data_IF_523975637961
#
_entry.id   IF_523975637961
#
_cell.length_a   1.000
_cell.length_b   1.000
_cell.length_c   1.000
_cell.angle_alpha   90.00
_cell.angle_beta   90.00
_cell.angle_gamma   90.00
#
_symmetry.space_group_name_H-M   'P 1'
#
loop_
_entity.id
_entity.type
_entity.pdbx_description
1 polymer ?
#
# COMPACT_ATOMS: atom_id res chain seq x y z
N UNK A 1 -19.65 65.98 -26.51
CA UNK A 1 -19.59 64.21 -26.42
C UNK A 1 -18.44 63.80 -26.47
N UNK A 2 -18.05 63.28 -25.61
CA UNK A 2 -16.49 62.59 -25.57
C UNK A 2 -16.70 60.93 -25.70
N UNK A 3 -16.09 60.39 -26.56
CA UNK A 3 -16.57 59.01 -27.03
C UNK A 3 -15.40 58.30 -26.85
N UNK A 4 -14.78 57.37 -25.28
CA UNK A 4 -13.79 56.52 -25.10
C UNK A 4 -14.30 55.50 -25.77
N UNK A 5 -12.90 54.56 -26.61
CA UNK A 5 -13.34 53.47 -27.15
C UNK A 5 -12.71 52.31 -25.69
N UNK A 6 -13.99 51.83 -25.40
CA UNK A 6 -14.07 50.61 -24.47
C UNK A 6 -13.08 49.23 -25.26
N UNK A 7 -11.69 49.28 -24.75
CA UNK A 7 -10.53 48.29 -25.38
C UNK A 7 -11.25 47.30 -24.24
N UNK A 8 -12.47 46.32 -24.78
CA UNK A 8 -12.46 44.85 -24.52
C UNK A 8 -11.11 44.47 -24.55
N UNK A 9 -10.08 44.47 -23.16
CA UNK A 9 -9.57 43.01 -23.10
C UNK A 9 -9.67 42.00 -22.62
N UNK A 10 -9.98 40.74 -23.59
CA UNK A 10 -10.50 39.53 -23.32
C UNK A 10 -8.76 38.73 -22.73
N UNK A 11 -9.39 38.41 -21.72
CA UNK A 11 -8.52 37.99 -20.86
C UNK A 11 -9.01 36.56 -21.04
N UNK A 12 -8.26 35.82 -22.19
CA UNK A 12 -8.60 33.98 -22.08
C UNK A 12 -7.31 33.73 -21.06
N UNK A 13 -8.67 33.62 -19.93
CA UNK A 13 -8.20 32.59 -18.71
C UNK A 13 -7.75 31.30 -19.57
N UNK A 14 -6.48 30.89 -19.56
CA UNK A 14 -6.19 29.50 -20.28
C UNK A 14 -6.98 28.74 -18.55
N UNK A 15 -7.74 27.59 -19.33
CA UNK A 15 -7.86 26.66 -18.10
C UNK A 15 -6.90 26.38 -17.16
N UNK A 16 -6.39 26.71 -16.18
CA UNK A 16 -5.50 26.25 -15.62
C UNK A 16 -6.16 24.51 -15.25
N UNK A 17 -6.36 23.87 -15.97
CA UNK A 17 -6.81 22.04 -16.13
C UNK A 17 -5.17 22.00 -15.24
N UNK A 18 -4.90 21.47 -14.23
CA UNK A 18 -4.42 20.30 -14.10
C UNK A 18 -4.64 19.00 -14.73
N UNK A 19 -3.52 19.15 -15.66
CA UNK A 19 -3.99 18.02 -16.75
C UNK A 19 -4.21 16.62 -16.57
N UNK A 20 -5.73 16.57 -16.50
CA UNK A 20 -6.02 15.37 -16.02
C UNK A 20 -5.59 13.97 -16.91
N UNK A 21 -4.92 14.00 -18.21
CA UNK A 21 -3.97 12.98 -18.42
C UNK A 21 -3.39 12.63 -17.65
N UNK A 22 -2.54 13.50 -17.10
CA UNK A 22 -1.72 12.65 -16.57
C UNK A 22 -1.80 11.73 -15.29
N UNK A 23 -3.31 12.01 -14.84
CA UNK A 23 -3.89 11.14 -13.96
C UNK A 23 -3.87 9.85 -14.54
N UNK A 24 -4.39 9.94 -15.80
CA UNK A 24 -4.52 8.47 -16.57
C UNK A 24 -3.01 7.57 -17.40
N UNK A 25 -1.92 8.53 -16.89
CA UNK A 25 -0.41 8.02 -17.33
C UNK A 25 0.13 7.08 -15.93
N UNK A 26 -0.31 7.05 -14.36
CA UNK A 26 0.20 6.57 -13.32
C UNK A 26 -1.00 5.21 -12.88
N UNK A 27 -0.34 4.22 -12.88
CA UNK A 27 -1.63 3.36 -11.81
C UNK A 27 -2.08 4.01 -10.89
N UNK A 28 -2.80 3.55 -10.69
CA UNK A 28 -4.08 4.20 -9.23
C UNK A 28 -4.35 5.47 -9.21
N UNK A 29 -3.93 5.93 -10.29
CA UNK A 29 -4.34 7.77 -10.50
C UNK A 29 -5.58 8.41 -9.92
N UNK A 30 -6.53 7.08 -10.70
CA UNK A 30 -8.07 8.19 -10.85
C UNK A 30 -8.22 7.36 -9.10
N UNK A 31 -7.82 7.02 -8.09
CA UNK A 31 -8.21 6.86 -6.86
C UNK A 31 -7.85 8.16 -5.78
N UNK A 32 -6.88 8.83 -6.41
CA UNK A 32 -5.71 9.58 -5.72
C UNK A 32 -6.16 11.23 -6.43
N UNK A 33 -6.53 10.89 -7.55
CA UNK A 33 -7.00 12.31 -8.88
C UNK A 33 -5.31 13.23 -8.76
N UNK A 34 -5.89 14.75 -8.97
CA UNK A 34 -5.17 15.98 -8.63
C UNK A 34 -4.29 15.78 -7.88
N UNK A 35 -4.08 14.93 -6.62
CA UNK A 35 -3.85 15.21 -5.49
C UNK A 35 -2.66 14.57 -4.88
N UNK A 36 -2.21 13.96 -5.40
CA UNK A 36 -0.83 13.08 -5.90
C UNK A 36 -0.42 13.66 -6.36
N UNK A 37 -0.09 14.66 -7.43
CA UNK A 37 0.82 15.78 -7.87
C UNK A 37 0.68 16.81 -7.12
N UNK A 38 -0.66 17.43 -6.77
CA UNK A 38 -0.82 18.91 -6.13
C UNK A 38 -1.14 19.02 -4.45
N UNK A 39 -1.13 19.37 -3.67
CA UNK A 39 -1.29 20.29 -2.47
C UNK A 39 -3.22 20.82 -2.58
N UNK A 40 -3.74 19.70 -2.37
CA UNK A 40 -5.27 20.51 -1.65
C UNK A 40 -5.58 21.27 -1.89
N UNK A 41 -4.92 22.19 -0.46
CA UNK A 41 -5.35 23.83 -0.08
C UNK A 41 -4.70 24.76 -1.16
N UNK A 42 -3.71 24.44 -1.82
CA UNK A 42 -3.04 25.61 -1.91
C UNK A 42 -2.45 24.93 -3.62
N UNK A 43 -2.80 24.26 -3.98
CA UNK A 43 -2.10 23.64 -5.58
C UNK A 43 -1.08 24.06 -5.82
N UNK A 44 -0.15 23.99 -4.87
CA UNK A 44 1.26 23.67 -4.93
C UNK A 44 1.73 22.55 -5.25
N UNK A 45 2.78 21.64 -5.89
CA UNK A 45 2.92 20.73 -6.41
C UNK A 45 3.60 19.82 -4.80
N UNK A 46 3.24 18.65 -4.74
CA UNK A 46 3.72 18.05 -4.00
C UNK A 46 5.20 17.36 -4.20
N UNK A 47 5.76 16.56 -3.29
CA UNK A 47 7.28 16.13 -3.72
C UNK A 47 7.23 15.48 -4.90
N UNK A 48 5.66 14.16 -5.20
CA UNK A 48 6.34 13.45 -6.35
C UNK A 48 5.63 14.76 -7.23
N UNK A 49 4.63 15.45 -6.95
CA UNK A 49 4.19 16.54 -8.50
C UNK A 49 5.29 17.33 -8.69
N UNK A 50 6.27 17.57 -8.04
CA UNK A 50 7.77 18.39 -8.51
C UNK A 50 8.56 17.29 -8.79
N UNK A 51 9.02 16.07 -8.72
CA UNK A 51 9.23 15.38 -9.21
C UNK A 51 9.10 14.90 -10.99
N UNK A 52 7.78 15.02 -10.76
CA UNK A 52 7.17 14.91 -12.49
C UNK A 52 7.31 15.94 -13.29
N UNK A 53 7.21 17.48 -12.58
CA UNK A 53 7.71 18.43 -13.17
C UNK A 53 9.00 18.11 -13.45
N UNK A 54 10.12 18.11 -12.68
CA UNK A 54 11.53 17.75 -13.01
C UNK A 54 11.67 16.88 -13.89
N UNK A 55 11.37 15.57 -14.42
CA UNK A 55 11.32 14.88 -15.39
C UNK A 55 10.54 14.90 -16.41
N UNK A 56 10.08 15.76 -17.00
CA UNK A 56 9.34 16.09 -18.28
C UNK A 56 10.65 15.70 -19.38
N UNK A 57 9.94 15.37 -20.51
CA UNK A 57 11.13 15.36 -21.12
C UNK A 57 11.24 16.78 -22.02
N UNK A 58 12.78 16.67 -22.53
CA UNK A 58 13.06 17.98 -22.98
C UNK A 58 13.85 17.72 -24.14
N UNK A 59 13.66 18.67 -25.73
CA UNK A 59 14.71 18.61 -26.56
C UNK A 59 15.62 18.16 -26.77
N UNK A 60 16.53 18.65 -25.88
CA UNK A 60 17.97 18.02 -25.94
C UNK A 60 18.06 16.85 -25.59
N UNK A 61 17.07 15.98 -24.74
CA UNK A 61 17.03 14.59 -24.74
C UNK A 61 16.98 13.72 -25.95
N UNK A 62 16.79 14.72 -27.25
CA UNK A 62 16.19 13.72 -28.24
C UNK A 62 16.73 14.78 -29.74
N UNK A 63 18.34 13.97 -29.87
CA UNK A 63 19.01 14.80 -31.11
C UNK A 63 18.08 14.88 -31.96
N UNK A 64 16.59 14.06 -32.02
CA UNK A 64 16.36 14.17 -34.03
C UNK A 64 14.89 14.45 -33.76
N UNK A 65 14.80 15.67 -33.54
CA UNK A 65 12.81 16.45 -33.03
C UNK A 65 12.21 15.71 -34.40
N UNK A 66 12.51 15.25 -35.81
CA UNK A 66 11.52 15.39 -36.72
C UNK A 66 11.80 13.93 -36.45
N UNK A 67 12.44 13.09 -35.96
CA UNK A 67 12.45 11.51 -35.66
C UNK A 67 11.36 10.84 -34.45
N UNK A 68 10.33 12.18 -34.43
CA UNK A 68 10.09 11.78 -32.76
C UNK A 68 8.91 10.81 -33.47
N UNK A 69 8.17 10.08 -32.13
CA UNK A 69 6.62 9.51 -32.74
C UNK A 69 5.78 10.75 -32.56
N UNK A 70 4.93 10.56 -33.87
CA UNK A 70 3.54 11.48 -33.26
C UNK A 70 2.90 11.77 -32.25
N UNK A 71 3.16 10.83 -31.26
CA UNK A 71 2.89 11.29 -30.01
C UNK A 71 3.62 11.34 -28.41
N UNK A 72 4.68 11.77 -29.06
CA UNK A 72 5.54 12.74 -28.16
C UNK A 72 5.45 14.32 -27.75
N UNK A 73 4.79 14.49 -27.15
CA UNK A 73 5.18 16.01 -26.91
C UNK A 73 6.47 16.01 -25.45
N UNK A 74 6.60 17.53 -25.90
CA UNK A 74 8.41 17.75 -25.03
C UNK A 74 8.10 19.53 -24.70
N UNK A 75 8.44 19.72 -23.78
CA UNK A 75 8.49 20.86 -22.90
C UNK A 75 7.74 20.63 -21.74
N UNK A 76 7.65 22.27 -21.20
CA UNK A 76 6.81 22.39 -19.81
C UNK A 76 5.53 21.60 -20.00
N UNK A 77 5.04 21.33 -20.98
CA UNK A 77 3.83 20.86 -21.13
C UNK A 77 3.95 19.44 -21.78
N UNK A 78 5.00 18.46 -22.01
CA UNK A 78 5.47 17.07 -22.58
C UNK A 78 5.06 16.51 -21.70
N UNK A 79 5.60 15.16 -22.71
CA UNK A 79 5.36 13.80 -21.83
C UNK A 79 6.42 13.69 -20.69
N UNK A 80 5.88 12.45 -19.61
CA UNK A 80 7.08 12.04 -18.18
C UNK A 80 7.80 11.05 -18.77
N UNK A 81 9.15 11.45 -18.00
CA UNK A 81 10.18 10.21 -18.11
C UNK A 81 9.55 9.45 -16.80
N UNK A 82 8.57 8.72 -17.41
CA UNK A 82 7.94 7.84 -15.78
C UNK A 82 8.88 6.61 -15.16
N UNK A 83 9.83 6.10 -16.57
CA UNK A 83 10.47 5.22 -16.10
C UNK A 83 11.77 5.59 -14.79
N UNK A 84 11.92 7.01 -15.28
CA UNK A 84 12.74 7.84 -13.99
C UNK A 84 11.88 8.15 -12.92
N UNK A 85 10.89 8.64 -13.06
CA UNK A 85 10.04 8.65 -11.78
C UNK A 85 9.56 7.72 -10.87
N UNK A 86 9.63 6.66 -11.32
CA UNK A 86 9.17 5.52 -11.38
C UNK A 86 10.31 4.89 -10.46
N UNK A 87 11.78 5.53 -10.04
CA UNK A 87 12.76 4.84 -9.17
C UNK A 87 13.02 6.32 -8.44
N UNK A 88 12.27 6.98 -8.24
CA UNK A 88 12.60 7.97 -7.05
C UNK A 88 11.82 7.68 -6.13
N UNK A 89 12.33 8.14 -4.97
CA UNK A 89 11.55 7.70 -3.49
C UNK A 89 11.21 9.51 -3.08
N UNK A 90 9.97 9.96 -3.48
CA UNK A 90 9.84 11.25 -3.49
C UNK A 90 9.79 11.60 -2.49
N UNK A 91 8.87 10.97 -1.27
CA UNK A 91 8.35 11.57 -0.03
C UNK A 91 9.61 11.24 1.30
N UNK A 92 10.15 10.14 0.98
CA UNK A 92 11.59 9.70 1.53
C UNK A 92 11.23 8.78 2.49
N UNK A 93 10.14 8.10 2.33
CA UNK A 93 9.43 7.32 3.32
C UNK A 93 10.15 5.51 3.27
N UNK A 94 10.84 5.16 1.88
CA UNK A 94 11.96 4.42 1.39
C UNK A 94 11.67 2.96 0.37
N UNK A 95 10.33 3.71 0.10
CA UNK A 95 9.52 2.98 -1.29
C UNK A 95 9.97 3.97 -1.99
N UNK A 96 10.11 3.56 -3.64
CA UNK A 96 10.33 4.23 -4.78
C UNK A 96 8.78 4.50 -5.06
N UNK A 97 8.18 5.49 -5.76
CA UNK A 97 7.33 6.18 -6.43
C UNK A 97 6.30 4.66 -7.33
N UNK A 98 7.18 4.38 -7.68
CA UNK A 98 6.59 2.56 -8.56
C UNK A 98 6.45 1.54 -7.85
N UNK A 99 6.98 1.19 -6.82
CA UNK A 99 6.59 0.22 -5.06
C UNK A 99 5.41 0.51 -4.81
N UNK A 100 5.15 2.09 -5.08
CA UNK A 100 3.91 2.27 -4.52
C UNK A 100 3.13 2.63 -4.73
N UNK A 101 3.13 2.50 -6.32
CA UNK A 101 2.23 2.65 -7.60
C UNK A 101 2.04 0.63 -7.95
N UNK A 102 2.48 0.19 -7.57
CA UNK A 102 2.96 -0.74 -7.88
C UNK A 102 3.10 -1.10 -9.91
N UNK A 103 3.92 -0.45 -10.47
CA UNK A 103 4.80 0.09 -11.25
C UNK A 103 6.29 0.22 -10.82
N UNK A 104 7.19 -0.96 -10.64
CA UNK A 104 7.93 -0.63 -9.99
C UNK A 104 9.48 0.21 -11.50
N UNK A 105 9.02 -0.44 -12.23
CA UNK A 105 10.12 -0.04 -13.55
C UNK A 105 8.97 1.69 -14.61
N UNK A 106 7.87 1.85 -14.12
CA UNK A 106 7.68 3.02 -14.43
C UNK A 106 7.32 2.47 -15.97
N UNK A 107 6.95 1.25 -16.41
CA UNK A 107 6.17 0.69 -17.76
C UNK A 107 5.38 1.17 -18.10
N UNK A 108 3.82 1.46 -17.12
CA UNK A 108 2.73 1.67 -17.40
C UNK A 108 2.18 2.73 -18.29
N UNK A 109 1.62 2.55 -19.15
CA UNK A 109 1.15 3.28 -20.10
C UNK A 109 -0.47 3.24 -20.07
N UNK A 110 -1.14 4.83 -20.55
CA UNK A 110 -2.42 5.05 -20.50
C UNK A 110 -3.04 3.82 -21.40
N UNK A 111 -4.22 3.70 -20.63
CA UNK A 111 -5.15 1.76 -21.01
C UNK A 111 -4.56 0.96 -21.18
N UNK A 112 -3.41 0.81 -20.11
CA UNK A 112 -2.85 -0.56 -19.58
C UNK A 112 -3.91 -1.27 -19.00
N UNK A 113 -4.21 -2.73 -18.48
CA UNK A 113 -5.05 -2.88 -17.32
C UNK A 113 -4.32 -2.52 -16.05
N UNK A 114 -5.13 -2.04 -14.76
CA UNK A 114 -4.31 -1.71 -13.45
C UNK A 114 -3.96 -2.75 -12.70
N UNK A 115 -2.97 -2.83 -12.20
CA UNK A 115 -2.16 -3.82 -11.33
C UNK A 115 -3.29 -3.90 -10.18
N UNK A 116 -3.06 -5.56 -9.96
CA UNK A 116 -4.11 -5.78 -8.69
C UNK A 116 -2.78 -5.51 -7.70
N UNK A 117 -2.58 -4.44 -7.28
CA UNK A 117 -1.95 -3.77 -6.29
C UNK A 117 -2.73 -2.95 -5.51
N UNK A 118 -2.71 -2.73 -3.98
CA UNK A 118 -3.13 -1.64 -3.18
C UNK A 118 -2.30 -0.60 -3.09
N UNK A 119 -2.56 0.46 -4.05
CA UNK A 119 -1.85 1.50 -4.47
C UNK A 119 -1.85 2.58 -3.55
N UNK A 120 -0.38 2.81 -2.63
CA UNK A 120 -0.28 3.95 -1.86
C UNK A 120 0.26 5.50 -2.09
N UNK A 121 0.20 6.52 -1.71
CA UNK A 121 0.69 7.82 -1.98
C UNK A 121 1.87 8.01 -2.29
N UNK A 122 2.45 8.50 -3.30
CA UNK A 122 3.87 9.24 -3.03
C UNK A 122 4.58 10.09 -2.81
N UNK A 123 3.44 10.82 -2.80
CA UNK A 123 3.46 12.39 -1.57
C UNK A 123 3.54 12.46 -0.61
N UNK A 124 3.10 10.85 0.51
CA UNK A 124 2.57 10.56 1.78
C UNK A 124 4.21 9.69 2.59
N UNK A 125 4.52 9.98 3.10
CA UNK A 125 5.36 9.51 4.28
C UNK A 125 5.22 8.67 5.30
N UNK A 126 3.74 8.23 5.51
CA UNK A 126 2.65 7.21 6.37
C UNK A 126 1.86 6.65 5.59
N UNK A 127 1.87 6.44 4.37
CA UNK A 127 1.14 5.32 3.66
C UNK A 127 2.26 4.57 2.99
N UNK A 128 2.12 3.36 3.36
CA UNK A 128 3.03 2.21 2.74
C UNK A 128 2.15 1.52 2.24
N UNK A 129 2.81 0.55 1.01
CA UNK A 129 2.56 -0.37 0.72
C UNK A 129 2.74 -1.84 0.80
N UNK A 130 1.43 -1.93 0.76
CA UNK A 130 1.35 -3.84 1.43
C UNK A 130 2.02 -4.89 0.66
N UNK A 131 2.41 -5.96 1.48
CA UNK A 131 3.53 -6.62 0.92
C UNK A 131 4.75 -6.48 1.20
N UNK A 132 5.19 -5.07 2.03
CA UNK A 132 6.64 -5.64 1.68
C UNK A 132 7.73 -6.02 2.87
N UNK A 133 7.00 -7.33 3.69
CA UNK A 133 7.66 -8.20 4.51
C UNK A 133 7.62 -7.58 6.11
N UNK A 134 7.51 -6.37 6.07
CA UNK A 134 7.60 -5.92 7.24
C UNK A 134 6.13 -4.91 7.85
N UNK A 135 5.14 -5.24 8.82
CA UNK A 135 4.30 -3.99 9.59
C UNK A 135 4.68 -2.57 9.87
N UNK A 136 4.39 -1.89 8.56
CA UNK A 136 4.44 -0.47 8.94
C UNK A 136 3.55 0.47 9.08
N UNK A 137 3.78 1.90 9.60
CA UNK A 137 2.61 2.82 9.08
C UNK A 137 1.52 2.26 9.75
N UNK A 138 -0.12 2.37 8.92
CA UNK A 138 -1.25 1.54 9.72
C UNK A 138 -1.44 0.24 9.37
N UNK A 139 -0.88 -0.50 9.06
CA UNK A 139 -0.67 -1.89 8.88
C UNK A 139 -1.37 -2.67 9.73
N UNK A 140 -1.85 -3.37 9.92
CA UNK A 140 -2.25 -4.78 11.03
C UNK A 140 -1.47 -5.69 10.55
N UNK A 141 -1.11 -6.01 9.61
CA UNK A 141 0.03 -7.45 9.03
C UNK A 141 0.62 -7.16 8.00
N UNK A 142 1.30 -8.12 8.04
CA UNK A 142 2.30 -8.00 6.10
C UNK A 142 2.70 -9.29 6.07
N UNK A 143 2.00 -10.12 4.88
CA UNK A 143 2.20 -11.43 5.00
C UNK A 143 1.97 -12.10 5.84
N UNK A 144 3.07 -12.67 6.49
CA UNK A 144 3.16 -13.37 7.92
C UNK A 144 3.11 -13.26 9.39
N UNK A 145 3.64 -11.79 8.79
CA UNK A 145 4.01 -10.69 10.08
C UNK A 145 2.59 -10.06 10.22
N UNK A 146 2.50 -10.74 11.79
CA UNK A 146 1.16 -9.90 12.38
C UNK A 146 0.99 -9.21 13.60
N UNK A 147 2.26 -8.39 13.48
CA UNK A 147 2.44 -7.25 14.66
C UNK A 147 2.60 -7.97 15.95
N UNK A 148 3.00 -9.39 16.25
CA UNK A 148 2.08 -10.14 17.19
C UNK A 148 1.08 -10.49 17.48
N UNK A 149 0.00 -10.45 17.03
CA UNK A 149 -1.41 -10.53 16.59
C UNK A 149 -1.63 -12.27 16.32
N UNK A 150 -2.36 -12.78 17.27
CA UNK A 150 -2.78 -14.07 17.70
C UNK A 150 -3.80 -14.48 17.35
N UNK A 151 -4.82 -15.36 17.17
CA UNK A 151 -6.17 -16.38 16.55
C UNK A 151 -6.73 -16.05 17.91
N UNK A 152 -5.83 -15.96 19.24
CA UNK A 152 -6.06 -15.78 20.60
C UNK A 152 -6.61 -14.55 20.84
N UNK A 153 -6.10 -13.33 19.88
CA UNK A 153 -6.88 -11.95 20.04
C UNK A 153 -8.38 -11.79 19.38
N UNK A 154 -8.60 -12.97 18.93
CA UNK A 154 -9.95 -13.19 17.98
C UNK A 154 -11.20 -13.94 18.92
N UNK A 155 -10.80 -14.41 20.15
CA UNK A 155 -11.34 -15.40 20.83
C UNK A 155 -11.54 -17.11 20.36
N UNK A 156 -10.63 -16.57 19.94
CA UNK A 156 -10.70 -18.29 18.59
C UNK A 156 -8.62 -18.99 18.68
N UNK A 157 -8.47 -19.75 19.73
CA UNK A 157 -7.36 -19.77 20.59
C UNK A 157 -6.52 -20.52 19.30
N UNK A 158 -7.05 -21.21 18.27
CA UNK A 158 -6.56 -22.28 17.55
C UNK A 158 -6.37 -21.62 15.96
N UNK A 159 -5.72 -22.18 15.03
CA UNK A 159 -5.65 -22.06 13.24
C UNK A 159 -4.84 -21.11 13.18
N UNK A 160 -5.29 -20.56 11.85
CA UNK A 160 -3.83 -19.29 11.63
C UNK A 160 -4.53 -18.18 11.02
N UNK A 161 -3.89 -16.96 11.73
CA UNK A 161 -4.28 -15.81 10.95
C UNK A 161 -3.48 -15.51 9.68
N UNK A 162 -4.58 -14.84 8.36
CA UNK A 162 -4.04 -14.56 7.55
C UNK A 162 -3.91 -12.66 7.17
N UNK A 163 -3.16 -12.55 6.46
CA UNK A 163 -3.47 -11.05 5.91
C UNK A 163 -3.96 -10.74 5.09
N UNK A 164 -4.88 -9.64 4.90
CA UNK A 164 -5.42 -9.28 3.62
C UNK A 164 -4.58 -8.30 2.69
N UNK A 165 -4.67 -8.21 1.28
CA UNK A 165 -4.14 -7.88 0.41
C UNK A 165 -4.24 -5.84 0.81
N UNK A 166 -5.16 -5.55 1.70
CA UNK A 166 -4.91 -4.26 2.31
C UNK A 166 -4.45 -4.30 3.90
N UNK A 167 -3.69 -5.21 3.85
CA UNK A 167 -2.57 -5.15 5.28
C UNK A 167 -3.83 -5.57 6.34
N UNK A 168 -5.20 -6.36 6.24
CA UNK A 168 -5.52 -6.09 7.15
C UNK A 168 -5.74 -7.68 7.74
N UNK A 169 -5.95 -8.33 9.17
CA UNK A 169 -5.57 -9.30 9.56
C UNK A 169 -6.86 -10.25 9.60
N UNK A 170 -6.90 -11.43 8.55
CA UNK A 170 -8.69 -11.91 8.43
C UNK A 170 -8.22 -13.24 9.17
N UNK A 171 -9.03 -12.75 10.33
CA UNK A 171 -8.89 -14.41 11.42
C UNK A 171 -9.99 -15.45 11.14
N UNK A 172 -9.88 -15.55 9.70
CA UNK A 172 -11.23 -16.28 9.26
C UNK A 172 -10.63 -17.87 9.40
N UNK A 173 -8.92 -18.34 9.34
CA UNK A 173 -8.56 -19.04 9.55
C UNK A 173 -8.28 -19.34 10.75
N UNK A 174 -8.54 -18.62 11.63
CA UNK A 174 -8.67 -19.57 13.14
C UNK A 174 -9.59 -20.21 13.58
N UNK A 175 -9.35 -20.99 14.41
CA UNK A 175 -10.19 -22.20 15.04
C UNK A 175 -10.94 -22.38 16.63
N UNK A 176 -11.99 -22.17 16.85
CA UNK A 176 -12.27 -22.18 18.23
C UNK A 176 -11.75 -23.83 18.96
N UNK A 177 -11.10 -23.80 20.46
CA UNK A 177 -10.62 -24.72 20.95
C UNK A 177 -11.38 -25.80 20.86
N UNK A 178 -11.24 -27.10 20.94
CA UNK A 178 -12.07 -28.48 20.79
C UNK A 178 -12.41 -28.78 19.80
N UNK A 179 -11.87 -28.14 18.61
CA UNK A 179 -12.24 -29.01 17.32
C UNK A 179 -11.76 -30.51 16.61
N UNK A 180 -11.03 -31.01 17.20
CA UNK A 180 -10.62 -32.59 16.84
C UNK A 180 -9.23 -32.35 16.33
N UNK A 181 -8.21 -31.24 16.20
CA UNK A 181 -7.44 -30.70 15.59
C UNK A 181 -6.05 -30.13 17.10
N UNK A 182 -5.24 -30.14 17.04
CA UNK A 182 -4.21 -29.72 17.96
C UNK A 182 -3.25 -29.03 16.86
N UNK A 183 -3.90 -27.57 16.55
CA UNK A 183 -3.34 -26.28 16.15
C UNK A 183 -1.95 -25.57 16.26
N UNK A 184 -0.94 -24.80 15.58
CA UNK A 184 -0.43 -23.92 15.96
C UNK A 184 -0.77 -22.99 16.43
N UNK A 185 -0.46 -22.97 18.08
CA UNK A 185 -0.80 -21.75 19.20
C UNK A 185 -1.31 -22.20 19.93
N UNK A 186 -1.77 -23.64 20.09
CA UNK A 186 -2.90 -24.04 21.18
C UNK A 186 -2.19 -24.93 22.02
N UNK A 187 -1.96 -25.36 23.01
CA UNK A 187 -1.00 -26.65 24.11
C UNK A 187 -1.83 -27.40 24.24
N UNK A 188 -3.05 -27.63 24.19
CA UNK A 188 -4.29 -28.91 24.09
C UNK A 188 -5.73 -28.47 23.23
N UNK A 189 -6.07 -29.59 22.40
CA UNK A 189 -7.75 -29.37 22.21
C UNK A 189 -8.73 -29.88 22.55
N UNK A 190 -9.35 -29.40 23.34
CA UNK A 190 -10.50 -29.53 24.41
C UNK A 190 -9.81 -30.79 25.56
N UNK A 191 -8.59 -31.27 25.19
CA UNK A 191 -8.47 -32.25 25.95
C UNK A 191 -6.38 -32.14 25.44
N UNK A 192 -5.75 -32.59 26.99
CA UNK A 192 -4.45 -32.75 26.35
C UNK A 192 -4.21 -33.70 26.08
N UNK A 193 -2.80 -33.55 25.11
CA UNK A 193 -2.07 -34.34 24.13
C UNK A 193 -2.15 -35.95 24.96
N UNK A 194 -2.45 -37.17 24.60
CA UNK A 194 -2.54 -38.37 25.39
C UNK A 194 -1.30 -38.94 26.49
N UNK A 195 -0.19 -38.55 25.62
CA UNK A 195 0.98 -38.83 26.48
C UNK A 195 1.64 -37.00 27.24
N UNK A 196 0.74 -36.28 27.44
CA UNK A 196 1.36 -35.29 28.53
C UNK A 196 0.70 -35.59 29.39
N UNK A 197 1.26 -35.43 30.85
CA UNK A 197 0.77 -35.56 32.32
C UNK A 197 1.23 -34.00 32.91
N UNK A 198 0.61 -33.92 34.32
CA UNK A 198 1.17 -33.09 34.88
C UNK A 198 2.66 -33.52 35.78
N UNK A 199 3.10 -34.81 35.29
CA UNK A 199 4.44 -35.03 36.29
C UNK A 199 5.66 -34.67 34.69
N UNK A 200 5.42 -34.24 33.48
CA UNK A 200 5.79 -33.95 32.61
C UNK A 200 6.01 -32.03 32.28
N UNK A 201 5.13 -31.83 33.17
CA UNK A 201 5.58 -29.78 33.48
C UNK A 201 6.26 -29.66 34.61
N UNK A 202 5.90 -30.59 35.93
CA UNK A 202 6.86 -30.75 37.03
C UNK A 202 6.78 -32.31 37.84
N UNK A 203 7.85 -32.67 38.04
CA UNK A 203 8.11 -34.61 38.48
C UNK A 203 7.33 -34.48 39.65
N UNK A 204 7.02 -33.19 40.34
CA UNK A 204 6.17 -33.33 41.83
C UNK A 204 5.20 -33.13 42.00
N UNK A 205 3.94 -33.13 40.59
CA UNK A 205 2.72 -32.84 40.46
C UNK A 205 2.81 -34.12 39.82
N UNK A 206 0.73 -34.91 40.41
CA UNK A 206 0.45 -35.87 40.22
C UNK A 206 -1.10 -35.91 39.76
N UNK A 207 -1.59 -36.41 38.44
CA UNK A 207 -3.19 -36.59 37.84
C UNK A 207 -3.13 -36.08 36.58
N UNK A 208 -4.31 -36.09 36.37
CA UNK A 208 -4.75 -35.81 34.87
C UNK A 208 -4.68 -34.18 34.73
N UNK A 209 -4.06 -33.81 33.65
CA UNK A 209 -3.76 -32.52 33.25
C UNK A 209 -4.79 -32.20 32.65
N UNK A 210 -5.71 -31.09 32.66
CA UNK A 210 -6.74 -30.50 32.09
C UNK A 210 -6.36 -29.68 30.98
N UNK A 211 -7.43 -29.25 29.84
CA UNK A 211 -7.53 -28.60 28.94
C UNK A 211 -8.35 -27.03 29.35
N UNK A 212 -7.96 -25.64 29.23
CA UNK A 212 -9.13 -24.64 29.14
C UNK A 212 -9.77 -24.56 27.80
N UNK A 213 -11.08 -24.01 27.95
CA UNK A 213 -11.42 -22.99 27.19
C UNK A 213 -10.78 -22.12 26.16
N UNK A 214 -9.52 -21.99 26.60
CA UNK A 214 -8.34 -20.79 25.88
C UNK A 214 -7.56 -22.03 25.11
N UNK A 215 -7.16 -23.63 25.71
CA UNK A 215 -6.79 -24.35 24.48
C UNK A 215 -5.07 -23.97 25.40
N UNK A 216 -5.14 -23.96 26.14
CA UNK A 216 -3.97 -23.79 27.39
C UNK A 216 -4.26 -24.75 28.11
N UNK A 217 -3.35 -25.62 29.08
CA UNK A 217 -2.75 -26.55 30.05
C UNK A 217 -3.56 -26.41 31.13
N UNK A 218 -4.49 -26.87 31.60
CA UNK A 218 -4.74 -26.46 32.76
C UNK A 218 -4.50 -27.57 34.15
N UNK A 219 -3.14 -27.06 34.95
CA UNK A 219 -2.47 -27.74 35.93
C UNK A 219 -2.81 -27.72 37.22
N UNK A 220 -4.36 -26.87 37.30
CA UNK A 220 -4.35 -26.17 38.48
C UNK A 220 -5.16 -27.25 39.94
N UNK A 221 -5.00 -28.73 39.46
CA UNK A 221 -5.41 -29.46 40.18
C UNK A 221 -4.14 -30.43 40.96
#
# INVERSE_FOLDING_TARGET
MRWLPFLLISAMAATAQARGYRIDQVPGGYRFECYMCHVRATWNLTSFGRDVLNHLLHEEDYPDPEALPENLYIGEEGNVDWAIVALLDSDGDGYTNGEELGDPMGLFVQHDPQPDFPFTRPDRPEDFPCGSGAVEGPEECDGDAFAGATCGDFDLPGGHLACTAECRIDPSGCTPCGDGVLDPGEACDGAPPADLTCADLDPAWIGPLGCTDDCQLDDSR
#
